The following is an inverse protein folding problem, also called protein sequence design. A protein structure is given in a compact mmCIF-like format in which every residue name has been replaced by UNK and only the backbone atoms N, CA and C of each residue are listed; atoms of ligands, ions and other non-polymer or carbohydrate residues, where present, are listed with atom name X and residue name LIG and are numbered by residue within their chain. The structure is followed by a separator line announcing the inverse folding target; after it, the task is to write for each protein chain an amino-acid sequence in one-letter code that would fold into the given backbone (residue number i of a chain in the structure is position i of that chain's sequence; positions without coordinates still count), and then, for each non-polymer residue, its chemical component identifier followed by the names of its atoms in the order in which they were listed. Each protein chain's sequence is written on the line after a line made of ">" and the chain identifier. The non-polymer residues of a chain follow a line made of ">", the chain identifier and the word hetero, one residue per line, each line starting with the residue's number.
data_IF_887054466658
#
_entry.id   IF_887054466658
#
_cell.length_a   1.000
_cell.length_b   1.000
_cell.length_c   1.000
_cell.angle_alpha   90.00
_cell.angle_beta   90.00
_cell.angle_gamma   90.00
#
_symmetry.space_group_name_H-M   'P 1'
#
loop_
_entity.id
_entity.type
_entity.pdbx_description
1 polymer ?
#
# COMPACT_ATOMS: atom_id res chain seq x y z
N UNK A 1 -37.67 -12.76 46.05
CA UNK A 1 -37.23 -11.82 45.16
C UNK A 1 -38.04 -12.04 44.09
N UNK A 2 -39.03 -11.27 43.43
CA UNK A 2 -39.90 -11.07 42.51
C UNK A 2 -39.29 -11.24 40.93
N UNK A 3 -39.49 -12.28 40.29
CA UNK A 3 -38.66 -11.63 38.49
C UNK A 3 -38.82 -10.70 37.71
N UNK A 4 -38.31 -10.38 37.42
CA UNK A 4 -38.10 -9.11 36.48
C UNK A 4 -38.12 -9.66 35.01
N UNK A 5 -39.38 -9.40 33.99
CA UNK A 5 -39.56 -9.51 33.07
C UNK A 5 -38.97 -8.28 32.13
N UNK A 6 -38.02 -8.43 31.20
CA UNK A 6 -37.76 -7.16 30.04
C UNK A 6 -38.62 -7.20 28.86
N UNK A 7 -39.03 -5.54 28.07
CA UNK A 7 -39.19 -5.85 27.01
C UNK A 7 -38.81 -4.46 26.60
N UNK A 8 -38.97 -3.97 24.89
CA UNK A 8 -38.40 -3.21 24.57
C UNK A 8 -39.50 -2.25 23.69
N UNK A 9 -39.86 -1.24 23.40
CA UNK A 9 -40.91 -0.21 22.90
C UNK A 9 -40.08 0.62 22.23
N UNK A 10 -40.54 1.79 22.00
CA UNK A 10 -40.36 2.77 21.09
C UNK A 10 -40.36 2.73 19.65
N UNK A 11 -39.69 3.91 18.84
CA UNK A 11 -40.18 4.23 17.28
C UNK A 11 -39.19 3.00 16.83
N UNK A 12 -37.72 2.78 17.04
CA UNK A 12 -37.20 2.04 16.51
C UNK A 12 -37.07 0.60 17.19
N UNK A 13 -37.81 -0.01 18.07
CA UNK A 13 -38.28 -0.99 18.99
C UNK A 13 -37.44 -2.42 17.59
N UNK A 14 -37.98 -2.10 16.47
CA UNK A 14 -37.93 -3.44 15.36
C UNK A 14 -36.73 -3.46 15.49
N UNK A 15 -35.64 -2.39 15.74
CA UNK A 15 -34.61 -2.38 15.14
C UNK A 15 -33.40 -3.33 16.40
N UNK A 16 -33.82 -3.95 17.44
CA UNK A 16 -33.07 -4.37 18.77
C UNK A 16 -34.02 -5.87 19.07
N UNK A 17 -33.21 -6.03 19.86
CA UNK A 17 -33.90 -7.45 20.96
C UNK A 17 -33.41 -7.22 22.22
N UNK A 18 -33.93 -7.81 22.90
CA UNK A 18 -33.69 -7.55 24.49
C UNK A 18 -34.20 -9.03 24.84
N UNK A 19 -33.38 -9.56 25.75
CA UNK A 19 -33.46 -10.49 26.74
C UNK A 19 -34.72 -10.55 27.58
N UNK A 20 -35.84 -11.62 27.79
CA UNK A 20 -36.40 -10.72 28.88
C UNK A 20 -35.94 -10.97 30.06
N UNK A 21 -35.33 -11.75 30.12
CA UNK A 21 -34.54 -12.43 31.90
C UNK A 21 -33.79 -11.27 32.29
N UNK A 22 -32.95 -10.80 31.41
CA UNK A 22 -31.89 -10.13 32.13
C UNK A 22 -31.62 -8.98 31.15
N UNK A 23 -32.58 -8.33 30.54
CA UNK A 23 -32.80 -7.10 30.14
C UNK A 23 -31.24 -7.22 29.37
N UNK A 24 -30.63 -7.59 28.24
CA UNK A 24 -29.96 -7.52 27.58
C UNK A 24 -29.89 -6.79 26.27
N UNK A 25 -29.55 -6.02 26.01
CA UNK A 25 -30.08 -4.96 24.58
C UNK A 25 -29.37 -4.94 23.30
N UNK A 26 -29.81 -5.97 22.00
CA UNK A 26 -28.97 -6.01 21.31
C UNK A 26 -29.28 -5.47 20.13
N UNK A 27 -28.20 -5.12 18.96
CA UNK A 27 -28.30 -4.08 17.80
C UNK A 27 -27.54 -4.65 16.22
N UNK A 28 -27.88 -5.13 15.60
CA UNK A 28 -26.93 -5.04 14.21
C UNK A 28 -26.21 -4.34 14.13
N UNK A 29 -24.54 -4.16 13.33
CA UNK A 29 -24.35 -3.18 13.18
C UNK A 29 -24.80 -1.99 11.88
N UNK A 30 -24.90 -0.68 11.98
CA UNK A 30 -25.34 0.13 11.32
C UNK A 30 -24.32 0.64 10.50
N UNK A 31 -24.54 1.08 9.12
CA UNK A 31 -23.80 2.02 8.52
C UNK A 31 -24.73 3.77 8.25
N UNK A 32 -23.39 4.24 8.92
CA UNK A 32 -23.83 5.99 9.54
C UNK A 32 -24.90 6.55 8.26
N UNK A 33 -23.77 6.42 7.05
CA UNK A 33 -23.93 6.69 5.82
C UNK A 33 -25.31 5.82 4.92
N UNK A 34 -25.94 5.14 5.68
CA UNK A 34 -27.11 4.53 5.49
C UNK A 34 -28.08 4.49 6.76
N UNK A 35 -28.56 5.47 6.99
CA UNK A 35 -29.48 5.56 8.37
C UNK A 35 -30.87 4.71 8.28
N UNK A 36 -31.40 3.63 9.08
CA UNK A 36 -32.15 3.23 8.67
C UNK A 36 -33.05 3.02 10.30
N UNK A 37 -32.94 3.96 11.13
CA UNK A 37 -33.77 4.50 12.18
C UNK A 37 -35.02 5.50 11.70
N UNK A 38 -35.96 5.60 12.01
CA UNK A 38 -37.09 6.11 12.04
C UNK A 38 -36.86 7.84 10.76
N UNK A 39 -36.35 8.54 11.79
CA UNK A 39 -36.30 10.11 11.15
C UNK A 39 -34.93 10.19 10.80
N UNK A 40 -33.86 8.89 10.29
CA UNK A 40 -32.78 8.66 9.82
C UNK A 40 -31.81 9.85 10.06
N UNK A 41 -31.69 10.02 11.27
CA UNK A 41 -30.73 10.82 12.36
C UNK A 41 -29.52 10.23 12.90
N UNK A 42 -29.78 9.20 12.48
CA UNK A 42 -28.85 7.87 13.03
C UNK A 42 -28.62 7.86 14.49
N UNK A 43 -29.80 8.16 15.25
CA UNK A 43 -30.27 7.95 16.64
C UNK A 43 -31.18 7.03 16.88
N UNK A 44 -31.20 5.94 17.23
CA UNK A 44 -32.11 5.39 17.15
C UNK A 44 -32.93 5.53 19.28
N UNK A 45 -34.33 5.54 18.69
CA UNK A 45 -34.68 5.71 19.91
C UNK A 45 -36.17 4.64 20.44
N UNK A 46 -35.75 4.22 21.86
CA UNK A 46 -36.20 2.83 22.06
C UNK A 46 -36.27 3.23 23.78
N UNK A 47 -37.40 2.67 24.25
CA UNK A 47 -37.83 2.82 25.33
C UNK A 47 -37.92 0.96 26.17
N UNK A 48 -37.05 1.06 26.75
CA UNK A 48 -36.61 -0.29 27.71
C UNK A 48 -38.25 -0.27 29.10
N UNK A 49 -38.30 -1.26 29.04
CA UNK A 49 -39.59 -1.67 29.89
C UNK A 49 -38.98 -3.01 31.14
N UNK A 50 -39.53 -2.44 32.30
CA UNK A 50 -39.64 -3.91 33.72
C UNK A 50 -40.91 -4.07 33.81
N UNK A 51 -41.17 -5.38 34.08
CA UNK A 51 -41.95 -5.74 34.40
C UNK A 51 -42.50 -6.73 35.70
N UNK A 52 -42.21 -6.53 37.48
CA UNK A 52 -42.29 -7.35 38.66
C UNK A 52 -43.31 -8.26 38.14
N UNK A 53 -43.38 -9.24 38.70
CA UNK A 53 -43.87 -10.30 39.16
C UNK A 53 -45.60 -10.11 39.46
N UNK A 54 -45.52 -8.92 40.06
CA UNK A 54 -46.97 -8.44 40.37
C UNK A 54 -47.61 -7.31 39.57
N UNK A 55 -46.88 -7.41 38.27
CA UNK A 55 -47.60 -6.84 37.03
C UNK A 55 -47.01 -5.07 36.80
N UNK A 56 -46.42 -4.45 37.98
CA UNK A 56 -45.71 -3.50 38.16
C UNK A 56 -45.05 -2.83 36.76
N UNK A 57 -45.35 -2.22 36.28
CA UNK A 57 -44.36 -1.48 34.96
C UNK A 57 -43.40 -0.61 35.34
N UNK A 58 -42.11 -0.21 34.96
CA UNK A 58 -41.85 1.13 34.63
C UNK A 58 -40.49 1.30 33.59
N UNK A 59 -40.71 2.01 33.21
CA UNK A 59 -40.31 2.05 31.62
C UNK A 59 -38.77 3.51 31.79
N UNK A 60 -38.31 3.38 30.49
CA UNK A 60 -37.55 4.42 30.68
C UNK A 60 -36.64 4.49 28.78
N UNK A 61 -36.82 5.70 28.14
CA UNK A 61 -35.99 6.15 27.17
C UNK A 61 -34.70 6.22 27.30
N UNK A 62 -34.28 5.16 25.57
CA UNK A 62 -33.07 5.34 25.30
C UNK A 62 -32.82 5.77 24.05
N UNK A 63 -31.62 6.75 23.72
CA UNK A 63 -30.84 6.99 22.54
C UNK A 63 -29.33 7.04 22.01
N UNK A 64 -29.48 5.23 21.49
CA UNK A 64 -28.46 4.60 20.34
C UNK A 64 -28.17 5.48 19.65
N UNK A 65 -26.65 6.02 19.16
CA UNK A 65 -26.61 7.00 18.30
C UNK A 65 -25.06 6.13 17.52
N UNK A 66 -25.63 6.33 16.46
CA UNK A 66 -24.65 5.92 15.42
C UNK A 66 -23.73 6.50 15.20
N UNK A 67 -22.45 6.48 15.42
CA UNK A 67 -21.40 7.40 15.40
C UNK A 67 -20.54 6.88 13.90
N UNK A 68 -20.20 8.43 13.10
CA UNK A 68 -19.64 8.26 11.87
C UNK A 68 -18.19 7.67 11.83
N UNK A 69 -17.97 7.08 11.21
CA UNK A 69 -16.71 6.74 10.90
C UNK A 69 -15.89 6.75 9.48
N UNK A 70 -14.92 7.46 9.42
CA UNK A 70 -14.34 7.37 7.59
C UNK A 70 -13.90 5.93 7.19
N UNK A 71 -14.90 5.65 6.36
CA UNK A 71 -14.84 4.36 5.33
C UNK A 71 -14.05 4.85 3.84
N UNK A 72 -12.74 4.21 4.04
CA UNK A 72 -12.05 4.18 2.81
C UNK A 72 -12.67 3.02 1.45
N UNK A 73 -13.61 3.95 0.71
CA UNK A 73 -13.70 2.66 -0.64
C UNK A 73 -12.73 2.67 -1.34
N UNK A 74 -12.12 1.32 -1.98
CA UNK A 74 -11.41 1.18 -2.69
C UNK A 74 -11.77 1.27 -4.41
N UNK A 75 -10.91 1.59 -5.03
CA UNK A 75 -11.55 2.20 -6.47
C UNK A 75 -10.54 1.42 -7.23
N UNK A 76 -10.75 1.41 -8.49
CA UNK A 76 -10.09 1.05 -9.53
C UNK A 76 -9.29 1.76 -10.49
N UNK A 77 -7.84 1.64 -10.45
CA UNK A 77 -7.34 2.65 -11.48
C UNK A 77 -6.24 1.54 -12.17
N UNK A 78 -6.85 1.60 -14.06
CA UNK A 78 -6.22 1.33 -15.08
C UNK A 78 -5.00 2.24 -15.41
N UNK A 79 -4.50 1.15 -15.72
CA UNK A 79 -2.37 1.78 -15.71
C UNK A 79 -1.84 0.80 -16.52
N UNK A 80 -1.87 1.13 -17.63
CA UNK A 80 -0.72 0.34 -19.06
C UNK A 80 -1.15 -1.19 -19.17
N UNK A 81 -2.64 -0.81 -19.27
CA UNK A 81 -3.25 -1.81 -19.62
C UNK A 81 -3.48 -3.14 -18.45
N UNK A 82 -3.24 -3.08 -17.26
CA UNK A 82 -3.36 -3.48 -15.93
C UNK A 82 -4.51 -2.33 -14.83
N UNK A 83 -5.83 -3.32 -14.54
CA UNK A 83 -6.68 -2.75 -13.83
C UNK A 83 -5.68 -2.89 -11.77
N UNK A 84 -5.41 -1.75 -10.90
CA UNK A 84 -5.29 -1.94 -10.20
C UNK A 84 -5.99 -1.19 -9.22
N UNK A 85 -6.16 -1.55 -7.82
CA UNK A 85 -6.90 -0.99 -6.34
C UNK A 85 -6.16 -0.59 -5.28
N UNK A 86 -6.93 0.60 -5.46
CA UNK A 86 -6.16 1.41 -4.07
C UNK A 86 -6.45 0.91 -3.04
N UNK A 87 -5.98 0.93 -1.79
CA UNK A 87 -5.46 0.55 -0.74
C UNK A 87 -5.25 1.75 0.26
N UNK A 88 -5.70 1.88 1.28
CA UNK A 88 -6.04 3.03 2.36
C UNK A 88 -4.92 2.28 3.32
N UNK A 89 -3.84 2.89 3.73
CA UNK A 89 -2.38 2.88 4.96
C UNK A 89 -3.42 2.60 6.09
N UNK A 90 -3.38 1.22 6.94
CA UNK A 90 -3.86 1.49 8.15
C UNK A 90 -3.15 2.13 9.34
N UNK A 91 -1.40 2.56 8.70
CA UNK A 91 -0.78 3.13 9.51
C UNK A 91 -0.48 4.92 9.60
N UNK A 92 -1.04 5.24 8.13
CA UNK A 92 -0.38 6.77 7.73
C UNK A 92 -2.06 7.46 7.37
N UNK A 93 -3.20 6.32 7.00
CA UNK A 93 -4.11 7.10 5.80
C UNK A 93 -4.00 7.05 4.68
N UNK A 94 -2.24 6.98 4.22
CA UNK A 94 -1.97 7.17 2.81
C UNK A 94 -2.34 6.33 1.69
N UNK A 95 -3.06 6.01 0.65
CA UNK A 95 -3.01 5.29 -0.22
C UNK A 95 -2.42 4.93 -1.39
N UNK A 96 -2.63 2.95 -1.40
CA UNK A 96 -1.65 3.16 -2.09
C UNK A 96 -2.11 2.05 -3.35
N UNK A 97 -1.38 1.99 -4.38
CA UNK A 97 -2.00 0.62 -5.47
C UNK A 97 -1.49 -0.80 -4.58
N UNK A 98 -2.44 -1.79 -4.61
CA UNK A 98 -2.47 -3.06 -4.48
C UNK A 98 -1.49 -4.02 -4.24
N UNK A 99 -0.52 -3.71 -5.89
CA UNK A 99 0.10 -4.69 -6.29
C UNK A 99 1.52 -3.67 -6.79
N UNK A 100 2.64 -4.44 -7.54
CA UNK A 100 3.86 -3.81 -8.05
C UNK A 100 3.67 -3.42 -9.03
N UNK A 101 3.81 -2.27 -9.89
CA UNK A 101 3.71 -2.08 -10.97
C UNK A 101 4.21 -3.47 -11.98
N UNK A 102 3.42 -3.65 -13.42
CA UNK A 102 3.48 -4.45 -14.10
C UNK A 102 2.70 -5.71 -13.29
N UNK A 103 2.28 -5.71 -12.33
CA UNK A 103 2.24 -7.26 -11.67
C UNK A 103 0.52 -7.66 -12.07
N UNK A 104 0.30 -8.52 -12.71
CA UNK A 104 -1.30 -8.89 -13.32
C UNK A 104 -2.16 -9.19 -11.94
N UNK A 105 -1.92 -9.44 -10.62
CA UNK A 105 -1.97 -9.19 -9.93
C UNK A 105 -1.66 -9.24 -8.56
N UNK A 106 -2.92 -9.28 -7.32
CA UNK A 106 -1.99 -9.02 -5.87
C UNK A 106 -1.68 -10.15 -5.13
N UNK A 107 -0.25 -9.88 -4.51
CA UNK A 107 0.11 -11.13 -4.03
C UNK A 107 -1.37 -12.26 -3.01
N UNK A 108 -1.24 -13.70 -3.85
CA UNK A 108 -1.74 -14.41 -2.52
C UNK A 108 -0.85 -15.71 -2.10
N UNK A 109 0.53 -15.37 -2.59
CA UNK A 109 1.43 -16.25 -1.51
C UNK A 109 2.81 -15.11 -2.08
N UNK A 110 3.65 -15.62 -0.62
CA UNK A 110 5.28 -14.60 -0.80
C UNK A 110 5.55 -14.75 -2.21
N UNK A 111 5.33 -16.27 -2.72
CA UNK A 111 5.99 -16.37 -4.25
C UNK A 111 5.29 -16.43 -5.27
N UNK A 112 4.01 -15.36 -5.56
CA UNK A 112 3.35 -15.44 -6.51
C UNK A 112 3.61 -14.54 -7.43
N UNK A 113 4.22 -15.70 -8.92
CA UNK A 113 5.19 -15.02 -9.68
C UNK A 113 4.35 -13.76 -10.78
N UNK A 114 2.85 -14.12 -10.46
CA UNK A 114 1.93 -13.43 -11.00
C UNK A 114 1.37 -11.65 -10.46
N UNK A 115 2.43 -11.69 -9.03
CA UNK A 115 2.45 -10.55 -8.51
C UNK A 115 3.88 -9.73 -8.15
N UNK A 116 4.53 -10.32 -8.89
CA UNK A 116 6.08 -10.02 -9.05
C UNK A 116 5.96 -8.58 -9.36
N UNK A 117 5.36 -7.90 -10.82
CA UNK A 117 5.64 -7.02 -10.90
C UNK A 117 6.71 -6.78 -11.98
N UNK A 118 6.90 -5.69 -12.62
CA UNK A 118 8.09 -5.16 -13.44
C UNK A 118 9.45 -4.53 -12.44
N UNK A 119 10.70 -4.97 -13.11
CA UNK A 119 11.29 -4.28 -12.26
C UNK A 119 12.16 -3.35 -13.18
N UNK A 120 12.81 -2.06 -12.38
CA UNK A 120 12.97 -0.70 -12.85
C UNK A 120 14.40 -0.58 -12.76
N UNK A 121 15.31 0.34 -13.22
CA UNK A 121 16.39 1.06 -13.13
C UNK A 121 16.36 1.89 -12.55
N UNK A 122 16.88 2.62 -11.28
CA UNK A 122 16.73 3.73 -11.12
C UNK A 122 16.39 4.83 -11.18
N UNK A 123 15.23 5.49 -11.41
CA UNK A 123 14.43 7.00 -11.84
C UNK A 123 14.69 6.89 -13.55
N UNK A 124 14.42 5.45 -13.94
CA UNK A 124 14.06 5.52 -15.85
C UNK A 124 13.23 5.56 -15.59
N UNK A 125 12.54 5.86 -17.08
CA UNK A 125 11.02 6.03 -17.58
C UNK A 125 10.62 4.65 -17.93
N UNK A 126 9.62 4.06 -18.17
CA UNK A 126 9.11 2.77 -18.59
C UNK A 126 9.02 2.78 -19.69
N UNK A 127 10.00 1.81 -20.22
CA UNK A 127 10.10 1.44 -21.79
C UNK A 127 10.22 0.05 -22.49
N UNK A 128 9.81 -0.59 -21.43
CA UNK A 128 10.37 -1.96 -21.92
C UNK A 128 11.43 -2.68 -21.43
N UNK A 129 12.48 -1.77 -20.77
CA UNK A 129 13.77 -2.22 -20.02
C UNK A 129 13.33 -2.93 -18.89
N UNK A 130 12.49 -2.22 -18.23
CA UNK A 130 12.21 -2.74 -17.06
C UNK A 130 11.52 -3.97 -16.95
N UNK A 131 11.10 -4.73 -18.25
CA UNK A 131 10.62 -6.60 -18.31
C UNK A 131 11.38 -7.55 -17.57
N UNK A 132 10.98 -8.17 -16.94
CA UNK A 132 11.89 -9.08 -16.90
C UNK A 132 12.74 -10.20 -17.31
N UNK A 133 12.71 -9.97 -18.92
CA UNK A 133 13.31 -11.18 -19.82
C UNK A 133 13.79 -9.81 -20.59
N UNK A 134 13.60 -8.72 -20.80
CA UNK A 134 14.19 -7.50 -21.59
C UNK A 134 15.91 -7.68 -22.02
N UNK A 135 16.16 -7.66 -22.86
CA UNK A 135 17.45 -7.54 -23.75
C UNK A 135 18.40 -6.56 -23.06
N UNK A 136 19.92 -7.13 -22.83
CA UNK A 136 21.40 -6.18 -22.25
C UNK A 136 21.56 -5.23 -23.49
N UNK A 137 22.04 -4.34 -22.97
CA UNK A 137 23.19 -3.39 -23.41
C UNK A 137 24.27 -3.00 -22.34
N UNK A 138 25.35 -3.22 -22.52
CA UNK A 138 26.55 -2.61 -22.01
C UNK A 138 27.15 -1.36 -22.07
N UNK A 139 26.16 -0.38 -23.51
CA UNK A 139 26.44 1.07 -23.80
C UNK A 139 25.49 1.81 -22.76
N UNK A 140 26.34 2.36 -21.82
CA UNK A 140 25.63 3.65 -21.23
C UNK A 140 24.39 4.79 -21.76
N UNK A 141 23.83 4.81 -21.05
CA UNK A 141 22.83 5.97 -21.51
C UNK A 141 23.74 7.29 -21.37
N UNK A 142 23.69 8.72 -22.79
CA UNK A 142 24.42 9.80 -22.24
C UNK A 142 23.12 10.85 -21.57
N UNK A 143 22.05 10.57 -20.98
CA UNK A 143 20.48 11.43 -20.42
C UNK A 143 19.68 10.40 -19.69
N UNK A 144 19.17 11.33 -18.84
CA UNK A 144 18.16 10.34 -18.11
C UNK A 144 16.77 10.39 -18.46
N UNK A 145 16.49 10.61 -19.63
CA UNK A 145 15.57 10.58 -21.14
C UNK A 145 14.93 9.27 -21.28
N UNK A 146 14.33 9.45 -22.24
CA UNK A 146 13.80 7.54 -22.73
C UNK A 146 15.47 7.30 -23.39
N UNK A 147 15.88 6.03 -23.43
CA UNK A 147 17.02 5.25 -23.69
C UNK A 147 16.65 4.04 -24.50
N UNK A 148 15.38 4.10 -24.91
CA UNK A 148 14.83 2.56 -25.61
C UNK A 148 14.91 1.48 -24.46
N UNK A 149 14.04 0.22 -24.68
CA UNK A 149 13.94 -0.81 -24.25
C UNK A 149 14.68 -1.56 -23.65
N UNK A 150 16.11 -1.35 -24.08
CA UNK A 150 17.12 -2.29 -23.28
C UNK A 150 18.05 -2.29 -21.91
N UNK A 151 17.96 -2.64 -21.03
CA UNK A 151 18.05 -3.14 -19.79
C UNK A 151 19.71 -2.50 -19.66
N UNK A 152 19.96 -2.16 -19.08
CA UNK A 152 21.66 -0.96 -19.65
C UNK A 152 22.20 -1.41 -18.09
N UNK A 153 23.38 -2.58 -18.63
CA UNK A 153 24.18 -3.33 -17.42
C UNK A 153 25.49 -1.94 -16.82
N UNK A 154 25.72 -2.58 -15.92
CA UNK A 154 26.83 -1.52 -15.19
C UNK A 154 28.21 -2.33 -14.80
N UNK A 155 29.63 -1.97 -15.34
CA UNK A 155 30.95 -2.66 -14.94
C UNK A 155 30.93 -2.36 -13.76
N UNK A 156 32.53 -2.66 -13.54
CA UNK A 156 33.08 -1.84 -12.10
C UNK A 156 33.49 -0.59 -12.56
N UNK A 157 33.13 -0.03 -13.67
CA UNK A 157 33.90 1.60 -13.54
C UNK A 157 32.49 2.23 -13.33
N UNK A 158 31.57 2.12 -13.05
CA UNK A 158 30.45 2.95 -12.69
C UNK A 158 29.20 2.23 -11.89
N UNK A 159 28.01 2.58 -11.18
CA UNK A 159 27.47 2.16 -10.30
C UNK A 159 25.89 2.74 -10.93
N UNK A 160 25.95 3.17 -12.10
CA UNK A 160 25.13 4.45 -12.64
C UNK A 160 24.98 3.30 -14.34
N UNK A 161 23.65 3.32 -14.58
CA UNK A 161 23.14 3.04 -16.03
C UNK A 161 23.67 4.22 -16.79
N UNK A 162 23.43 5.36 -16.42
CA UNK A 162 23.91 6.52 -17.27
C UNK A 162 25.45 6.60 -17.06
N UNK A 163 25.69 7.64 -18.12
CA UNK A 163 27.33 8.19 -18.30
C UNK A 163 27.81 9.01 -17.07
N UNK A 164 29.15 9.30 -16.35
CA UNK A 164 29.43 10.06 -15.84
C UNK A 164 28.83 11.78 -15.90
N UNK A 165 28.89 12.70 -14.77
CA UNK A 165 28.12 13.59 -15.37
C UNK A 165 26.42 14.06 -15.33
N UNK A 166 25.88 12.55 -15.40
CA UNK A 166 24.73 13.05 -15.52
C UNK A 166 24.03 12.99 -14.62
N UNK A 167 23.22 13.98 -13.93
CA UNK A 167 22.29 13.48 -12.60
C UNK A 167 22.80 12.96 -11.39
N UNK A 168 24.34 12.87 -10.88
CA UNK A 168 25.36 12.29 -10.55
C UNK A 168 23.98 12.14 -8.48
N UNK A 169 23.78 13.63 -8.45
CA UNK A 169 23.19 14.14 -7.20
C UNK A 169 21.60 13.29 -7.56
N UNK A 170 21.22 12.77 -8.66
CA UNK A 170 19.95 12.08 -8.47
C UNK A 170 18.86 13.08 -8.03
N UNK A 171 18.85 14.63 -8.73
CA UNK A 171 17.88 15.22 -8.59
C UNK A 171 16.84 15.36 -9.19
N UNK A 172 17.49 15.44 -10.67
CA UNK A 172 16.15 15.28 -11.60
C UNK A 172 15.58 13.67 -11.91
N UNK A 173 16.09 12.58 -11.78
CA UNK A 173 15.31 11.52 -11.27
C UNK A 173 14.45 11.40 -10.02
N UNK A 174 14.71 12.06 -8.77
CA UNK A 174 13.60 12.37 -7.95
C UNK A 174 12.37 13.51 -8.25
N UNK A 175 12.79 13.64 -8.98
CA UNK A 175 11.38 14.62 -9.59
C UNK A 175 10.70 13.49 -10.87
N UNK A 176 11.19 13.18 -11.45
CA UNK A 176 10.59 12.44 -12.61
C UNK A 176 9.80 11.32 -11.89
N UNK A 177 10.30 10.60 -10.77
CA UNK A 177 9.48 9.02 -10.07
C UNK A 177 8.55 10.06 -9.24
N UNK A 178 8.79 11.35 -9.00
CA UNK A 178 7.55 12.24 -8.21
C UNK A 178 6.43 12.34 -9.59
N UNK A 179 5.13 13.05 -8.93
CA UNK A 179 4.01 14.02 -9.73
C UNK A 179 5.18 14.50 -10.20
N UNK A 180 5.25 14.64 -11.95
CA UNK A 180 5.71 15.34 -12.90
C UNK A 180 4.77 14.59 -14.30
N UNK A 181 4.04 15.38 -14.92
CA UNK A 181 3.28 15.49 -15.94
C UNK A 181 3.73 14.68 -16.72
N UNK A 182 4.82 14.56 -17.41
CA UNK A 182 5.05 13.67 -18.39
C UNK A 182 6.92 12.31 -18.10
N UNK A 183 7.01 12.06 -17.23
CA UNK A 183 7.93 10.84 -16.76
C UNK A 183 7.67 10.05 -15.68
N UNK A 184 6.32 9.83 -14.62
CA UNK A 184 6.27 9.20 -13.87
C UNK A 184 5.82 8.08 -14.26
N UNK A 185 6.36 6.71 -13.65
CA UNK A 185 6.35 5.37 -14.30
C UNK A 185 5.10 4.98 -13.23
N UNK A 186 4.66 5.69 -12.29
CA UNK A 186 3.20 5.68 -11.84
C UNK A 186 1.90 6.42 -12.52
N UNK A 187 0.84 5.90 -11.98
CA UNK A 187 -0.05 6.24 -12.85
C UNK A 187 -0.64 7.91 -12.21
N UNK A 188 -1.45 8.85 -12.84
CA UNK A 188 -2.34 10.34 -12.39
C UNK A 188 -2.49 10.42 -11.18
N UNK A 189 -1.74 11.13 -10.53
CA UNK A 189 -1.98 11.30 -8.58
C UNK A 189 -0.76 10.19 -7.69
N UNK A 190 -1.04 9.53 -8.55
CA UNK A 190 0.52 8.21 -7.89
C UNK A 190 2.00 8.48 -7.87
N UNK A 191 2.72 8.28 -6.76
CA UNK A 191 4.17 8.57 -7.19
C UNK A 191 4.98 6.86 -6.84
N UNK A 192 6.52 7.43 -7.11
CA UNK A 192 6.95 6.38 -6.14
C UNK A 192 7.23 6.88 -5.13
N UNK A 193 7.26 6.50 -3.93
CA UNK A 193 7.15 6.34 -2.37
C UNK A 193 9.11 7.21 -2.38
N UNK A 194 9.06 8.27 -1.40
CA UNK A 194 10.11 8.90 -1.27
C UNK A 194 10.76 7.38 0.32
N UNK A 195 11.83 7.48 0.92
CA UNK A 195 12.36 6.67 1.83
C UNK A 195 11.78 6.76 3.17
N UNK A 196 11.07 8.06 3.19
CA UNK A 196 10.54 8.71 4.18
C UNK A 196 9.04 8.01 4.34
N UNK A 197 8.31 8.49 3.22
CA UNK A 197 6.99 7.64 3.38
C UNK A 197 7.25 6.30 3.47
N UNK A 198 7.47 5.71 2.70
CA UNK A 198 7.97 3.61 2.63
C UNK A 198 7.98 3.37 4.18
N UNK A 199 9.44 4.03 4.90
CA UNK A 199 9.67 3.75 5.79
C UNK A 199 8.45 3.70 7.48
N UNK A 200 7.63 4.18 7.10
CA UNK A 200 6.08 4.58 7.67
C UNK A 200 5.49 3.54 7.86
N UNK A 201 5.02 3.11 6.52
CA UNK A 201 4.40 1.80 5.62
C UNK A 201 5.06 0.50 6.64
N UNK A 202 6.61 0.43 6.69
CA UNK A 202 7.67 -0.50 7.04
C UNK A 202 7.53 -0.93 7.95
N UNK A 203 7.53 -0.46 8.95
CA UNK A 203 8.57 -0.28 10.62
C UNK A 203 8.12 -1.22 11.09
N UNK A 204 6.84 -2.81 11.45
CA UNK A 204 6.38 -3.77 11.63
C UNK A 204 6.98 -4.65 11.06
N UNK A 205 7.44 -4.25 9.59
CA UNK A 205 8.15 -5.93 8.56
C UNK A 205 9.22 -6.27 9.15
N UNK A 206 9.87 -7.26 9.37
CA UNK A 206 10.65 -7.92 10.15
C UNK A 206 11.72 -8.81 9.34
N UNK A 207 11.11 -9.53 8.30
CA UNK A 207 11.31 -10.28 7.40
C UNK A 207 10.32 -10.26 6.20
N UNK A 208 10.64 -11.32 4.58
CA UNK A 208 9.70 -11.35 4.41
C UNK A 208 8.08 -12.06 4.41
N UNK A 209 8.26 -12.92 5.46
CA UNK A 209 6.77 -13.35 6.09
C UNK A 209 5.93 -11.72 6.50
N UNK A 210 6.88 -11.02 7.40
CA UNK A 210 6.23 -9.61 7.76
C UNK A 210 5.35 -9.17 6.00
N UNK A 211 6.77 -8.80 5.97
CA UNK A 211 6.53 -8.30 4.42
C UNK A 211 5.18 -8.48 3.82
N UNK A 212 5.03 -9.85 3.09
CA UNK A 212 3.58 -10.58 2.73
C UNK A 212 2.55 -10.18 3.23
N UNK A 213 2.28 -10.72 4.99
CA UNK A 213 1.68 -10.16 5.67
C UNK A 213 1.05 -8.99 5.85
N UNK A 214 1.90 -8.07 5.87
CA UNK A 214 1.65 -6.69 5.71
C UNK A 214 0.07 -6.08 4.83
N UNK A 215 -0.26 -5.01 5.03
CA UNK A 215 -1.46 -4.16 4.42
C UNK A 215 -0.70 -4.24 2.73
N UNK A 216 0.34 -4.16 2.61
CA UNK A 216 1.15 -4.25 0.89
C UNK A 216 0.85 -5.59 0.69
N UNK A 217 1.05 -6.20 1.19
CA UNK A 217 1.45 -7.89 0.90
C UNK A 217 2.40 -8.22 -0.13
N UNK A 218 3.42 -7.63 0.19
CA UNK A 218 4.67 -7.29 -0.75
C UNK A 218 5.10 -8.56 -1.21
N UNK A 219 5.45 -9.10 -2.32
CA UNK A 219 6.25 -10.28 -2.75
C UNK A 219 7.68 -10.55 -2.68
N UNK A 220 7.82 -11.88 -2.48
CA UNK A 220 9.52 -11.94 -3.08
C UNK A 220 9.75 -11.79 -4.29
N UNK A 221 9.63 -10.78 -5.09
CA UNK A 221 9.74 -10.44 -6.43
C UNK A 221 11.37 -10.61 -6.90
N UNK A 222 12.57 -10.40 -5.77
CA UNK A 222 13.81 -10.54 -6.26
C UNK A 222 14.01 -9.47 -7.02
N UNK A 223 15.54 -9.46 -7.59
CA UNK A 223 15.67 -8.15 -8.26
C UNK A 223 16.24 -8.50 -9.55
N UNK A 224 16.64 -7.78 -10.39
CA UNK A 224 17.64 -7.96 -11.61
C UNK A 224 19.17 -7.35 -10.97
N UNK A 225 20.06 -7.83 -11.01
CA UNK A 225 21.36 -7.25 -10.70
C UNK A 225 22.12 -6.23 -11.92
N UNK A 226 23.38 -5.43 -11.40
CA UNK A 226 23.45 -4.68 -12.26
C UNK A 226 24.33 -5.39 -13.64
N UNK A 227 24.50 -6.57 -13.66
CA UNK A 227 25.11 -7.57 -15.05
C UNK A 227 23.69 -8.52 -15.47
N UNK A 228 22.60 -7.96 -15.32
CA UNK A 228 21.36 -7.96 -16.01
C UNK A 228 20.65 -9.17 -15.65
N UNK A 229 21.52 -9.95 -14.79
CA UNK A 229 20.64 -11.43 -14.18
C UNK A 229 19.35 -11.23 -13.32
N UNK A 230 18.33 -12.07 -13.40
CA UNK A 230 17.30 -12.05 -12.09
C UNK A 230 18.08 -12.78 -11.03
N UNK A 231 18.13 -12.56 -9.72
CA UNK A 231 18.55 -12.76 -8.54
C UNK A 231 17.66 -12.36 -7.15
N UNK A 232 17.40 -13.40 -6.70
CA UNK A 232 17.02 -14.02 -4.82
C UNK A 232 15.39 -13.90 -5.68
N UNK A 233 15.01 -14.26 -6.73
CA UNK A 233 13.46 -14.47 -7.00
C UNK A 233 12.76 -15.61 -5.71
N UNK A 234 11.80 -15.10 -5.52
CA UNK A 234 11.09 -15.96 -4.56
C UNK A 234 11.39 -15.65 -3.13
N UNK A 235 13.10 -15.07 -2.87
CA UNK A 235 13.38 -15.53 -1.48
C UNK A 235 13.64 -13.92 -0.95
N UNK A 236 13.82 -13.05 -1.90
CA UNK A 236 14.05 -11.31 -1.25
C UNK A 236 13.08 -10.58 -2.07
N UNK A 237 12.90 -9.36 -0.62
CA UNK A 237 12.11 -8.16 -0.99
C UNK A 237 12.86 -7.31 -1.68
N UNK A 238 12.52 -6.61 -2.86
CA UNK A 238 13.45 -5.08 -2.83
C UNK A 238 12.37 -4.13 -3.82
N UNK A 239 12.16 -2.95 -2.98
CA UNK A 239 11.16 -2.12 -3.47
C UNK A 239 12.02 -0.70 -3.28
N UNK A 240 11.95 -0.45 -4.74
CA UNK A 240 12.71 1.35 -4.37
C UNK A 240 11.63 2.06 -3.99
N UNK A 241 12.65 3.46 -3.58
CA UNK A 241 12.20 4.40 -3.19
C UNK A 241 12.82 5.37 -4.51
N UNK A 242 11.66 6.48 -4.27
CA UNK A 242 12.32 7.84 -5.08
C UNK A 242 13.89 8.73 -4.52
N UNK A 243 14.20 8.40 -3.15
CA UNK A 243 15.09 9.03 -2.49
C UNK A 243 16.29 8.74 -3.34
N UNK A 244 17.07 9.94 -3.64
CA UNK A 244 18.35 9.70 -4.08
C UNK A 244 19.49 10.18 -2.76
N UNK A 245 20.63 9.07 -2.41
CA UNK A 245 21.48 9.10 -1.80
C UNK A 245 22.39 10.40 -2.08
N UNK A 246 22.61 11.27 -0.88
CA UNK A 246 23.38 12.08 -1.04
C UNK A 246 24.64 11.98 -1.37
N UNK A 247 25.91 12.88 -2.13
CA UNK A 247 26.76 12.89 -2.68
C UNK A 247 27.61 11.06 -1.67
N UNK A 248 28.04 10.33 -2.26
CA UNK A 248 28.74 9.25 -2.01
C UNK A 248 30.48 9.56 -1.16
N UNK A 249 31.24 11.05 -1.74
CA UNK A 249 32.22 11.19 -1.59
C UNK A 249 32.99 9.98 -2.32
N UNK A 250 32.59 9.05 -3.17
CA UNK A 250 33.20 8.10 -3.71
C UNK A 250 33.26 8.17 -5.37
N UNK A 251 34.26 8.16 -6.00
CA UNK A 251 34.19 8.35 -7.59
C UNK A 251 33.48 7.33 -8.38
N UNK A 252 32.50 7.78 -9.32
CA UNK A 252 31.78 6.80 -9.90
C UNK A 252 30.55 6.29 -9.10
N UNK A 253 30.56 5.97 -7.78
CA UNK A 253 29.69 5.32 -6.71
C UNK A 253 28.37 6.19 -6.68
N UNK A 254 27.18 5.99 -7.11
CA UNK A 254 26.07 6.47 -7.27
C UNK A 254 25.27 5.12 -6.70
N UNK A 255 24.32 5.74 -5.70
CA UNK A 255 23.41 4.86 -5.69
C UNK A 255 21.77 5.43 -4.87
N UNK A 256 21.28 4.68 -4.63
CA UNK A 256 19.50 5.05 -4.31
C UNK A 256 19.35 4.21 -3.29
N UNK A 257 18.47 4.93 -2.58
CA UNK A 257 17.32 4.32 -1.40
C UNK A 257 16.25 3.09 -1.97
N UNK A 258 16.64 1.73 -0.89
CA UNK A 258 15.55 0.83 -0.84
C UNK A 258 14.79 0.38 -0.11
N UNK A 259 14.02 -0.50 -0.36
CA UNK A 259 13.92 -1.15 1.11
C UNK A 259 13.95 -2.38 0.63
N UNK A 260 14.74 -3.48 1.70
CA UNK A 260 14.92 -5.14 1.10
C UNK A 260 14.32 -5.65 2.72
N UNK A 261 13.86 -6.52 2.05
CA UNK A 261 14.17 -7.97 3.16
C UNK A 261 13.85 -9.19 2.65
N UNK A 262 14.82 -10.64 3.87
CA UNK A 262 14.98 -11.55 3.44
C UNK A 262 14.19 -12.52 4.45
N UNK A 263 14.83 -13.55 4.32
CA UNK A 263 14.38 -14.47 5.41
C UNK A 263 14.56 -14.28 7.45
N UNK A 264 15.74 -13.17 7.17
CA UNK A 264 16.03 -12.98 8.60
C UNK A 264 15.75 -11.46 9.07
N UNK A 265 15.92 -10.85 7.86
CA UNK A 265 16.03 -8.88 8.35
C UNK A 265 14.65 -8.40 7.14
N UNK A 266 14.18 -6.79 7.64
CA UNK A 266 14.08 -6.07 6.86
C UNK A 266 14.52 -4.94 7.27
N UNK A 267 15.18 -4.19 6.07
CA UNK A 267 15.74 -2.82 6.37
C UNK A 267 15.62 -2.15 5.03
N UNK A 268 15.64 -0.53 5.48
CA UNK A 268 16.80 0.35 4.17
C UNK A 268 17.84 0.34 3.59
N UNK A 269 18.18 0.08 3.18
CA UNK A 269 19.99 0.16 2.54
C UNK A 269 20.09 1.27 1.28
N UNK A 270 21.29 1.19 0.74
CA UNK A 270 21.78 1.76 -0.34
C UNK A 270 22.07 1.07 -1.34
N UNK A 271 21.63 1.02 -2.57
CA UNK A 271 22.30 -0.01 -3.69
C UNK A 271 22.28 0.57 -5.07
N UNK A 272 23.69 0.49 -6.22
CA UNK A 272 23.91 1.11 -7.14
C UNK A 272 22.64 0.93 -8.09
N UNK A 273 22.81 2.51 -8.41
CA UNK A 273 21.46 2.92 -9.37
C UNK A 273 20.74 1.82 -10.37
N UNK A 274 22.20 1.39 -11.52
CA UNK A 274 21.78 0.26 -12.16
C UNK A 274 21.01 -1.07 -12.07
N UNK A 275 20.80 -1.58 -10.81
CA UNK A 275 19.98 -2.45 -10.54
C UNK A 275 18.78 -2.38 -10.85
N UNK A 276 18.30 -3.09 -10.93
CA UNK A 276 16.60 -3.38 -10.70
C UNK A 276 15.16 -3.94 -10.05
N UNK A 277 14.78 -3.06 -8.99
CA UNK A 277 13.97 -3.62 -8.62
C UNK A 277 12.80 -3.13 -8.59
N UNK A 278 11.46 -3.36 -8.08
CA UNK A 278 9.90 -3.48 -7.86
C UNK A 278 9.56 -2.05 -7.59
N UNK A 279 8.51 -1.79 -7.89
CA UNK A 279 8.20 -0.24 -8.04
C UNK A 279 6.72 -0.28 -7.14
N UNK A 280 6.36 0.04 -6.21
CA UNK A 280 5.03 0.26 -5.58
C UNK A 280 4.78 1.60 -5.76
N UNK A 281 3.61 2.03 -5.78
CA UNK A 281 2.62 3.67 -5.70
C UNK A 281 2.33 4.14 -5.01
N UNK A 282 2.06 5.01 -4.42
CA UNK A 282 1.70 5.80 -3.29
C UNK A 282 1.13 6.94 -3.76
N UNK A 283 0.22 7.49 -3.25
CA UNK A 283 -0.73 8.50 -3.93
C UNK A 283 0.03 10.02 -3.22
N UNK A 284 0.24 10.95 -3.70
CA UNK A 284 1.36 11.91 -3.77
C UNK A 284 0.32 13.36 -3.38
N UNK A 285 -1.24 12.74 -3.02
CA UNK A 285 -2.08 13.87 -1.97
C UNK A 285 -2.10 13.27 -0.62
#
# INVERSE_FOLDING_TARGET
>A
MGDITWAIGGEDANKFTINAKNGVVSMIARDYEKPVDKDKDNVYKVTIIATDGDKNTTSKDLGVTVKNVFEFVSKTITFDGLDYITLESPITGKIWLDRNLGATQAATSRTDSASYGDLYQWGRKASGHQKRNSSTTSTRASSIGDNGNLFIKSDSGSTDWVKLNVDENGAERTKHWGMSQNNNICPLAFEVPTKEQLSKETVNIKNTSGAFSSFLKIPSAGFRSRSGNLSHVSTSVGLWTRSAVADSGFPSEFWAHYFFADSSQAKFDTIDRSYAHSVRCISAF
#
